data_IF_655377600890
#
_entry.id   IF_655377600890
#
_cell.length_a   1.000
_cell.length_b   1.000
_cell.length_c   1.000
_cell.angle_alpha   90.00
_cell.angle_beta   90.00
_cell.angle_gamma   90.00
#
_symmetry.space_group_name_H-M   'P 1'
#
loop_
_entity.id
_entity.type
_entity.pdbx_description
1 polymer ?
2 polymer ?
3 non-polymer ?
4 water ?
#
# COMPACT_ATOMS: atom_id res chain seq x y z
N UNK A 13 -4.49 28.84 -8.61
CA UNK A 13 -5.91 28.82 -8.18
C UNK A 13 -6.17 27.63 -7.27
N UNK A 14 -6.72 27.92 -6.09
CA UNK A 14 -7.05 26.91 -5.12
C UNK A 14 -8.18 26.00 -5.61
N UNK A 15 -9.16 26.60 -6.28
CA UNK A 15 -10.29 25.82 -6.80
C UNK A 15 -9.80 24.67 -7.69
N UNK A 16 -8.75 24.94 -8.47
CA UNK A 16 -8.16 23.91 -9.32
C UNK A 16 -7.55 22.84 -8.44
N UNK A 17 -6.86 23.28 -7.39
CA UNK A 17 -6.21 22.38 -6.45
C UNK A 17 -7.23 21.55 -5.68
N UNK A 18 -8.38 22.14 -5.36
CA UNK A 18 -9.42 21.43 -4.63
C UNK A 18 -10.15 20.46 -5.56
N UNK A 19 -10.29 20.84 -6.83
CA UNK A 19 -10.94 19.95 -7.80
C UNK A 19 -10.03 18.77 -8.07
N UNK A 20 -8.72 19.00 -8.04
CA UNK A 20 -7.75 17.92 -8.25
C UNK A 20 -7.81 16.97 -7.06
N UNK A 21 -7.88 17.52 -5.85
CA UNK A 21 -7.96 16.69 -4.65
C UNK A 21 -9.21 15.83 -4.73
N UNK A 22 -10.31 16.43 -5.17
CA UNK A 22 -11.59 15.74 -5.30
C UNK A 22 -11.52 14.64 -6.37
N UNK A 23 -10.90 14.94 -7.51
CA UNK A 23 -10.77 13.97 -8.60
C UNK A 23 -9.99 12.73 -8.10
N UNK A 24 -8.89 12.98 -7.41
CA UNK A 24 -8.08 11.88 -6.87
C UNK A 24 -8.86 11.09 -5.84
N UNK A 25 -9.66 11.78 -5.04
CA UNK A 25 -10.46 11.12 -4.01
C UNK A 25 -11.49 10.21 -4.68
N UNK A 26 -12.15 10.71 -5.71
CA UNK A 26 -13.15 9.91 -6.42
C UNK A 26 -12.51 8.68 -7.09
N UNK A 27 -11.31 8.85 -7.64
CA UNK A 27 -10.61 7.74 -8.31
C UNK A 27 -10.17 6.72 -7.27
N UNK A 28 -9.74 7.24 -6.13
CA UNK A 28 -9.29 6.41 -5.02
C UNK A 28 -10.43 5.48 -4.62
N UNK A 29 -11.63 6.04 -4.50
CA UNK A 29 -12.81 5.28 -4.13
C UNK A 29 -13.13 4.16 -5.14
N UNK A 30 -12.97 4.46 -6.42
CA UNK A 30 -13.25 3.48 -7.46
C UNK A 30 -12.19 2.39 -7.52
N UNK A 31 -10.95 2.75 -7.24
CA UNK A 31 -9.83 1.79 -7.32
C UNK A 31 -9.63 0.90 -6.10
N UNK A 32 -9.89 1.43 -4.91
CA UNK A 32 -9.69 0.66 -3.68
C UNK A 32 -11.00 0.32 -2.97
N UNK A 33 -11.47 -0.93 -3.12
CA UNK A 33 -12.70 -1.41 -2.51
C UNK A 33 -12.83 -1.08 -1.01
N UNK A 34 -11.90 -1.61 -0.21
CA UNK A 34 -11.94 -1.37 1.23
C UNK A 34 -11.10 -0.16 1.64
N UNK A 35 -11.77 0.95 1.85
CA UNK A 35 -11.14 2.20 2.25
C UNK A 35 -10.90 2.22 3.77
N UNK A 36 -10.17 3.22 4.24
CA UNK A 36 -9.89 3.34 5.67
C UNK A 36 -11.20 3.58 6.42
N UNK A 37 -12.08 4.37 5.82
CA UNK A 37 -13.37 4.67 6.43
C UNK A 37 -14.17 3.37 6.59
N UNK A 38 -14.27 2.59 5.52
CA UNK A 38 -14.99 1.33 5.57
C UNK A 38 -14.27 0.34 6.47
N UNK A 39 -12.96 0.42 6.50
CA UNK A 39 -12.17 -0.45 7.36
C UNK A 39 -12.51 -0.13 8.82
N UNK A 40 -12.57 1.16 9.15
CA UNK A 40 -12.87 1.56 10.52
C UNK A 40 -14.30 1.24 10.94
N UNK A 41 -15.24 1.32 10.01
CA UNK A 41 -16.63 1.02 10.32
C UNK A 41 -16.74 -0.45 10.75
N UNK A 42 -16.01 -1.31 10.05
CA UNK A 42 -16.00 -2.73 10.36
C UNK A 42 -15.32 -2.96 11.70
N UNK A 43 -14.15 -2.37 11.88
CA UNK A 43 -13.39 -2.53 13.12
C UNK A 43 -14.10 -1.98 14.34
N UNK A 44 -15.00 -1.02 14.15
CA UNK A 44 -15.72 -0.43 15.28
C UNK A 44 -17.10 -1.05 15.52
N UNK A 45 -17.55 -1.85 14.55
CA UNK A 45 -18.85 -2.50 14.70
C UNK A 45 -19.98 -1.62 14.20
N UNK A 46 -19.63 -0.44 13.70
CA UNK A 46 -20.61 0.51 13.18
C UNK A 46 -21.49 -0.22 12.17
N UNK A 47 -20.89 -1.15 11.44
CA UNK A 47 -21.61 -1.95 10.46
C UNK A 47 -22.30 -3.11 11.16
N UNK A 48 -23.56 -3.37 10.80
CA UNK A 48 -24.29 -4.47 11.41
C UNK A 48 -24.01 -5.77 10.67
N UNK A 49 -23.21 -5.66 9.62
CA UNK A 49 -22.83 -6.81 8.80
C UNK A 49 -22.24 -7.88 9.71
N UNK A 50 -21.93 -9.04 9.13
CA UNK A 50 -21.34 -10.10 9.92
C UNK A 50 -19.90 -9.69 10.24
N UNK A 51 -19.57 -9.68 11.52
CA UNK A 51 -18.22 -9.30 11.93
C UNK A 51 -17.22 -10.17 11.16
N UNK A 52 -15.97 -9.70 11.04
CA UNK A 52 -14.98 -10.50 10.30
C UNK A 52 -14.54 -11.70 11.13
N UNK A 53 -14.25 -12.81 10.45
CA UNK A 53 -13.81 -14.02 11.14
C UNK A 53 -12.42 -13.78 11.71
N UNK A 54 -12.26 -14.01 13.01
CA UNK A 54 -10.98 -13.80 13.67
C UNK A 54 -10.03 -14.99 13.65
N UNK A 55 -8.87 -14.81 13.02
CA UNK A 55 -7.86 -15.86 12.93
C UNK A 55 -6.73 -15.49 13.88
N UNK A 56 -6.62 -16.24 14.98
CA UNK A 56 -5.61 -15.99 16.01
C UNK A 56 -4.57 -17.09 16.18
N UNK A 57 -4.82 -18.24 15.56
CA UNK A 57 -3.88 -19.35 15.66
C UNK A 57 -3.97 -20.26 14.44
N UNK A 58 -3.18 -21.33 14.47
CA UNK A 58 -3.14 -22.29 13.39
C UNK A 58 -4.52 -22.92 13.20
N UNK A 59 -5.17 -23.20 14.32
CA UNK A 59 -6.49 -23.83 14.32
C UNK A 59 -7.55 -22.94 13.65
N UNK A 60 -7.70 -21.72 14.15
CA UNK A 60 -8.69 -20.78 13.61
C UNK A 60 -8.41 -20.51 12.13
N UNK A 61 -7.14 -20.49 11.74
CA UNK A 61 -6.77 -20.26 10.36
C UNK A 61 -7.39 -21.33 9.47
N UNK A 62 -7.32 -22.58 9.91
CA UNK A 62 -7.87 -23.71 9.19
C UNK A 62 -9.38 -23.58 9.08
N UNK A 63 -10.00 -23.17 10.18
CA UNK A 63 -11.46 -23.00 10.23
C UNK A 63 -11.95 -21.92 9.27
N UNK A 64 -11.19 -20.84 9.15
CA UNK A 64 -11.61 -19.73 8.29
C UNK A 64 -11.07 -19.68 6.87
N UNK A 65 -10.61 -20.81 6.34
CA UNK A 65 -10.08 -20.85 4.98
C UNK A 65 -11.14 -20.49 3.93
N UNK A 66 -12.34 -21.00 4.12
CA UNK A 66 -13.44 -20.74 3.19
C UNK A 66 -14.06 -19.36 3.32
N UNK A 67 -13.65 -18.62 4.34
CA UNK A 67 -14.20 -17.28 4.53
C UNK A 67 -13.23 -16.18 4.11
N UNK A 68 -11.96 -16.54 3.95
CA UNK A 68 -10.94 -15.58 3.55
C UNK A 68 -10.34 -15.93 2.20
N UNK A 69 -10.61 -17.14 1.74
CA UNK A 69 -10.10 -17.62 0.44
C UNK A 69 -11.26 -17.90 -0.51
N UNK A 70 -11.47 -16.99 -1.44
CA UNK A 70 -12.55 -17.14 -2.42
C UNK A 70 -12.13 -18.09 -3.55
N UNK A 81 1.74 -27.68 3.10
CA UNK A 81 2.66 -26.61 3.47
C UNK A 81 2.44 -26.12 4.89
N UNK A 82 3.50 -25.68 5.56
CA UNK A 82 3.37 -25.19 6.92
C UNK A 82 2.70 -23.82 6.97
N UNK A 83 2.08 -23.54 8.11
CA UNK A 83 1.38 -22.29 8.34
C UNK A 83 2.14 -21.02 7.95
N UNK A 84 3.39 -20.92 8.40
CA UNK A 84 4.22 -19.76 8.09
C UNK A 84 4.29 -19.47 6.59
N UNK A 85 4.62 -20.50 5.83
CA UNK A 85 4.72 -20.38 4.37
C UNK A 85 3.33 -20.14 3.77
N UNK A 86 2.32 -20.74 4.39
CA UNK A 86 0.94 -20.60 3.94
C UNK A 86 0.48 -19.14 4.01
N UNK A 87 0.79 -18.46 5.10
CA UNK A 87 0.40 -17.08 5.27
C UNK A 87 1.24 -16.15 4.40
N UNK A 88 2.53 -16.46 4.27
CA UNK A 88 3.41 -15.66 3.45
C UNK A 88 2.87 -15.67 2.02
N UNK A 89 2.43 -16.85 1.57
CA UNK A 89 1.88 -17.00 0.22
C UNK A 89 0.65 -16.13 0.07
N UNK A 90 -0.23 -16.20 1.07
CA UNK A 90 -1.44 -15.40 1.06
C UNK A 90 -1.14 -13.93 0.94
N UNK A 91 -0.13 -13.47 1.68
CA UNK A 91 0.26 -12.07 1.65
C UNK A 91 0.67 -11.66 0.24
N UNK A 92 1.38 -12.54 -0.46
CA UNK A 92 1.80 -12.27 -1.83
C UNK A 92 0.59 -12.09 -2.73
N UNK A 93 -0.41 -12.96 -2.58
CA UNK A 93 -1.60 -12.85 -3.41
C UNK A 93 -2.30 -11.50 -3.22
N UNK A 94 -2.32 -11.01 -1.98
CA UNK A 94 -2.96 -9.71 -1.72
C UNK A 94 -2.11 -8.63 -2.38
N UNK A 95 -0.80 -8.71 -2.22
CA UNK A 95 0.11 -7.73 -2.82
C UNK A 95 -0.07 -7.67 -4.33
N UNK A 96 -0.23 -8.83 -4.97
CA UNK A 96 -0.41 -8.87 -6.40
C UNK A 96 -1.67 -8.09 -6.75
N UNK A 97 -2.74 -8.35 -6.01
CA UNK A 97 -4.02 -7.68 -6.20
C UNK A 97 -3.91 -6.17 -5.95
N UNK A 98 -3.16 -5.79 -4.93
CA UNK A 98 -2.99 -4.38 -4.59
C UNK A 98 -2.21 -3.64 -5.68
N UNK A 99 -1.24 -4.32 -6.28
CA UNK A 99 -0.43 -3.73 -7.35
C UNK A 99 -1.32 -3.39 -8.53
N UNK A 100 -2.34 -4.22 -8.76
CA UNK A 100 -3.26 -3.97 -9.86
C UNK A 100 -4.15 -2.79 -9.54
N UNK A 101 -4.65 -2.71 -8.30
CA UNK A 101 -5.50 -1.61 -7.89
C UNK A 101 -4.71 -0.29 -7.88
N UNK A 102 -3.47 -0.37 -7.40
CA UNK A 102 -2.60 0.80 -7.34
C UNK A 102 -2.27 1.28 -8.75
N UNK A 103 -2.01 0.34 -9.66
CA UNK A 103 -1.70 0.68 -11.05
C UNK A 103 -2.90 1.39 -11.67
N UNK A 104 -4.10 0.91 -11.35
CA UNK A 104 -5.32 1.52 -11.87
C UNK A 104 -5.46 2.94 -11.34
N UNK A 105 -5.18 3.12 -10.04
CA UNK A 105 -5.26 4.45 -9.43
C UNK A 105 -4.21 5.37 -10.05
N UNK A 106 -3.01 4.85 -10.31
CA UNK A 106 -1.94 5.64 -10.89
C UNK A 106 -2.35 6.23 -12.24
N UNK A 107 -2.96 5.40 -13.08
CA UNK A 107 -3.39 5.83 -14.40
C UNK A 107 -4.46 6.92 -14.34
N UNK A 108 -5.08 7.10 -13.18
CA UNK A 108 -6.10 8.14 -13.05
C UNK A 108 -5.48 9.46 -12.59
N UNK A 109 -4.20 9.42 -12.20
CA UNK A 109 -3.51 10.64 -11.77
C UNK A 109 -3.28 11.50 -13.00
N UNK A 110 -3.80 12.74 -13.02
CA UNK A 110 -3.59 13.59 -14.19
C UNK A 110 -2.13 13.69 -14.64
N UNK A 111 -1.90 13.36 -15.92
CA UNK A 111 -0.57 13.42 -16.48
C UNK A 111 0.18 12.10 -16.51
N UNK A 112 -0.21 11.17 -15.65
CA UNK A 112 0.47 9.89 -15.57
C UNK A 112 0.53 9.06 -16.86
N UNK A 113 -0.61 8.77 -17.47
CA UNK A 113 -0.61 7.95 -18.69
C UNK A 113 0.05 8.62 -19.88
N UNK A 114 0.27 9.94 -19.79
CA UNK A 114 0.90 10.67 -20.89
C UNK A 114 2.43 10.65 -20.76
N UNK A 115 2.94 10.02 -19.72
CA UNK A 115 4.37 9.92 -19.50
C UNK A 115 4.92 8.79 -20.36
N UNK A 116 6.23 8.76 -20.55
CA UNK A 116 6.86 7.71 -21.33
C UNK A 116 6.48 6.40 -20.64
N UNK A 117 6.11 5.39 -21.44
CA UNK A 117 5.70 4.10 -20.90
C UNK A 117 6.75 3.52 -19.96
N UNK A 118 8.02 3.58 -20.35
CA UNK A 118 9.08 3.04 -19.52
C UNK A 118 9.16 3.74 -18.17
N UNK A 119 8.86 5.03 -18.13
CA UNK A 119 8.89 5.75 -16.85
C UNK A 119 7.68 5.35 -15.99
N UNK A 120 6.55 5.06 -16.62
CA UNK A 120 5.37 4.64 -15.87
C UNK A 120 5.70 3.37 -15.12
N UNK A 121 6.34 2.42 -15.79
CA UNK A 121 6.73 1.15 -15.19
C UNK A 121 7.70 1.37 -14.02
N UNK A 122 8.70 2.20 -14.24
CA UNK A 122 9.69 2.48 -13.20
C UNK A 122 9.04 3.10 -11.98
N UNK A 123 8.13 4.05 -12.21
CA UNK A 123 7.44 4.70 -11.10
C UNK A 123 6.63 3.69 -10.31
N UNK A 124 6.06 2.71 -11.01
CA UNK A 124 5.28 1.68 -10.34
C UNK A 124 6.18 0.70 -9.60
N UNK A 125 7.22 0.25 -10.29
CA UNK A 125 8.18 -0.69 -9.74
C UNK A 125 8.68 -0.28 -8.36
N UNK A 126 9.05 1.00 -8.24
CA UNK A 126 9.58 1.54 -6.99
C UNK A 126 8.53 2.11 -6.04
N UNK A 127 7.34 2.41 -6.55
CA UNK A 127 6.31 2.98 -5.71
C UNK A 127 5.26 2.10 -5.08
N UNK A 128 4.82 1.05 -5.79
CA UNK A 128 3.76 0.17 -5.27
C UNK A 128 3.91 -0.33 -3.84
N UNK A 129 5.09 -0.82 -3.47
CA UNK A 129 5.26 -1.33 -2.12
C UNK A 129 5.23 -0.26 -1.04
N UNK A 130 5.71 0.94 -1.35
CA UNK A 130 5.65 2.02 -0.38
C UNK A 130 4.17 2.34 -0.19
N UNK A 131 3.42 2.19 -1.27
CA UNK A 131 1.98 2.44 -1.23
C UNK A 131 1.27 1.32 -0.47
N UNK A 132 1.76 0.10 -0.63
CA UNK A 132 1.16 -1.03 0.05
C UNK A 132 1.33 -0.86 1.56
N UNK A 133 2.51 -0.42 1.98
CA UNK A 133 2.77 -0.20 3.40
C UNK A 133 1.81 0.86 3.93
N UNK A 134 1.70 1.94 3.19
CA UNK A 134 0.82 3.04 3.55
C UNK A 134 -0.63 2.60 3.72
N UNK A 135 -1.17 1.90 2.72
CA UNK A 135 -2.54 1.45 2.76
C UNK A 135 -2.83 0.31 3.74
N UNK A 136 -1.82 -0.51 4.03
CA UNK A 136 -2.00 -1.59 4.99
C UNK A 136 -2.33 -0.96 6.33
N UNK A 137 -1.76 0.22 6.58
CA UNK A 137 -2.03 0.94 7.83
C UNK A 137 -3.52 1.19 8.00
N UNK A 138 -4.22 1.50 6.90
CA UNK A 138 -5.65 1.78 6.95
C UNK A 138 -6.46 0.57 7.41
N UNK A 139 -5.91 -0.62 7.25
CA UNK A 139 -6.61 -1.85 7.62
C UNK A 139 -6.11 -2.46 8.92
N UNK A 140 -5.23 -1.75 9.62
CA UNK A 140 -4.68 -2.28 10.86
C UNK A 140 -4.92 -1.42 12.10
N UNK A 141 -4.80 -2.05 13.25
CA UNK A 141 -4.89 -1.40 14.54
C UNK A 141 -3.82 -2.13 15.33
N UNK A 142 -3.68 -1.86 16.62
CA UNK A 142 -2.65 -2.51 17.41
C UNK A 142 -2.84 -4.01 17.62
N UNK A 143 -4.02 -4.53 17.30
CA UNK A 143 -4.30 -5.95 17.51
C UNK A 143 -4.26 -6.84 16.27
N UNK A 144 -4.35 -6.26 15.08
CA UNK A 144 -4.32 -7.09 13.89
C UNK A 144 -4.64 -6.38 12.60
N UNK A 145 -4.75 -7.14 11.52
CA UNK A 145 -5.03 -6.57 10.20
C UNK A 145 -6.26 -7.19 9.52
N UNK A 146 -7.04 -6.35 8.85
CA UNK A 146 -8.22 -6.82 8.14
C UNK A 146 -7.73 -7.41 6.82
N UNK A 147 -8.27 -8.57 6.46
CA UNK A 147 -7.89 -9.23 5.21
C UNK A 147 -9.15 -9.67 4.47
N UNK A 148 -8.99 -10.02 3.20
CA UNK A 148 -10.10 -10.47 2.38
C UNK A 148 -11.23 -9.45 2.40
N UNK A 149 -10.94 -8.23 2.01
CA UNK A 149 -11.93 -7.17 2.00
C UNK A 149 -12.70 -7.04 3.31
N UNK A 150 -11.99 -7.16 4.42
CA UNK A 150 -12.62 -7.04 5.72
C UNK A 150 -13.43 -8.21 6.22
N UNK A 151 -13.43 -9.31 5.48
CA UNK A 151 -14.17 -10.51 5.87
C UNK A 151 -13.37 -11.36 6.84
N UNK A 152 -12.12 -10.96 7.08
CA UNK A 152 -11.28 -11.69 8.01
C UNK A 152 -10.40 -10.75 8.79
N UNK A 153 -9.99 -11.16 9.98
CA UNK A 153 -9.12 -10.35 10.81
C UNK A 153 -8.08 -11.25 11.46
N UNK A 154 -6.81 -11.08 11.07
CA UNK A 154 -5.74 -11.89 11.61
C UNK A 154 -5.00 -11.08 12.67
N UNK A 155 -4.77 -11.69 13.83
CA UNK A 155 -4.10 -10.99 14.91
C UNK A 155 -2.61 -10.80 14.69
N UNK A 156 -2.11 -9.67 15.20
CA UNK A 156 -0.73 -9.29 15.10
C UNK A 156 0.19 -10.24 15.86
N UNK A 157 -0.31 -10.75 16.98
CA UNK A 157 0.45 -11.66 17.81
C UNK A 157 0.69 -12.98 17.08
N UNK A 158 -0.35 -13.46 16.41
CA UNK A 158 -0.27 -14.71 15.65
C UNK A 158 0.72 -14.55 14.50
N UNK A 159 0.66 -13.39 13.85
CA UNK A 159 1.56 -13.12 12.72
C UNK A 159 3.01 -12.91 13.11
N UNK A 160 3.26 -12.25 14.24
CA UNK A 160 4.64 -12.01 14.63
C UNK A 160 5.26 -13.23 15.31
N UNK A 161 4.42 -14.19 15.68
CA UNK A 161 4.90 -15.40 16.33
C UNK A 161 5.35 -16.43 15.30
N UNK A 162 4.94 -16.21 14.05
CA UNK A 162 5.32 -17.11 12.96
C UNK A 162 6.81 -17.38 13.04
N UNK A 163 7.21 -18.65 12.87
CA UNK A 163 8.62 -19.00 12.93
C UNK A 163 9.42 -18.07 12.02
N UNK A 164 10.56 -17.60 12.51
CA UNK A 164 11.41 -16.72 11.74
C UNK A 164 11.81 -17.38 10.43
N UNK A 165 12.12 -16.58 9.39
CA UNK A 165 12.13 -15.12 9.37
C UNK A 165 10.77 -14.52 8.99
N UNK A 166 9.71 -15.32 9.08
CA UNK A 166 8.38 -14.85 8.71
C UNK A 166 7.78 -13.90 9.73
N UNK A 167 7.99 -14.20 11.01
CA UNK A 167 7.46 -13.33 12.05
C UNK A 167 8.02 -11.93 11.91
N UNK A 168 9.32 -11.83 11.64
CA UNK A 168 9.98 -10.55 11.48
C UNK A 168 9.59 -9.90 10.16
N UNK A 169 8.97 -10.68 9.29
CA UNK A 169 8.55 -10.17 7.99
C UNK A 169 7.25 -9.38 8.13
N UNK A 170 6.39 -9.86 9.02
CA UNK A 170 5.08 -9.24 9.26
C UNK A 170 5.12 -8.03 10.18
N UNK A 171 5.65 -8.22 11.38
CA UNK A 171 5.73 -7.17 12.41
C UNK A 171 6.11 -5.76 11.96
N UNK A 172 7.08 -5.62 11.04
CA UNK A 172 7.46 -4.28 10.59
C UNK A 172 6.31 -3.47 9.99
N UNK A 173 5.40 -4.13 9.29
CA UNK A 173 4.26 -3.43 8.71
C UNK A 173 3.42 -2.79 9.82
N UNK A 174 3.19 -3.56 10.88
CA UNK A 174 2.40 -3.10 12.03
C UNK A 174 3.08 -1.91 12.71
N UNK A 175 4.40 -2.01 12.90
CA UNK A 175 5.16 -0.94 13.56
C UNK A 175 4.89 0.37 12.85
N UNK A 176 5.00 0.36 11.53
CA UNK A 176 4.77 1.55 10.74
C UNK A 176 3.34 2.06 10.87
N UNK A 177 2.38 1.13 10.78
CA UNK A 177 0.97 1.47 10.86
C UNK A 177 0.58 2.17 12.16
N UNK A 178 1.05 1.66 13.28
CA UNK A 178 0.72 2.25 14.57
C UNK A 178 1.17 3.71 14.59
N UNK A 179 2.36 3.99 14.08
CA UNK A 179 2.88 5.35 14.04
C UNK A 179 2.16 6.19 13.00
N UNK A 180 1.98 5.62 11.80
CA UNK A 180 1.31 6.35 10.73
C UNK A 180 -0.14 6.69 11.10
N UNK A 181 -0.82 5.74 11.74
CA UNK A 181 -2.22 5.96 12.14
C UNK A 181 -2.39 7.05 13.18
N UNK A 182 -1.32 7.34 13.92
CA UNK A 182 -1.37 8.38 14.93
C UNK A 182 -1.54 9.74 14.24
N UNK A 183 -1.28 9.78 12.93
CA UNK A 183 -1.43 11.02 12.17
C UNK A 183 -2.90 11.29 11.83
N UNK A 184 -3.73 10.27 11.97
CA UNK A 184 -5.17 10.39 11.73
C UNK A 184 -5.61 10.90 10.35
N UNK A 185 -4.94 10.47 9.30
CA UNK A 185 -5.31 10.87 7.94
C UNK A 185 -6.61 10.16 7.56
N UNK A 186 -7.36 10.73 6.63
CA UNK A 186 -8.58 10.07 6.16
C UNK A 186 -8.32 9.70 4.70
N UNK A 187 -9.27 9.01 4.07
CA UNK A 187 -9.10 8.60 2.69
C UNK A 187 -8.84 9.75 1.74
N UNK A 188 -9.37 10.93 2.05
CA UNK A 188 -9.16 12.09 1.20
C UNK A 188 -7.72 12.55 1.24
N UNK A 189 -7.13 12.54 2.43
CA UNK A 189 -5.73 12.94 2.57
C UNK A 189 -4.89 11.88 1.88
N UNK A 190 -5.21 10.62 2.15
CA UNK A 190 -4.48 9.48 1.58
C UNK A 190 -4.40 9.47 0.07
N UNK A 191 -5.51 9.78 -0.60
CA UNK A 191 -5.53 9.79 -2.06
C UNK A 191 -4.41 10.67 -2.62
N UNK A 192 -4.23 11.86 -2.05
CA UNK A 192 -3.20 12.77 -2.54
C UNK A 192 -1.80 12.32 -2.09
N UNK A 193 -1.68 11.87 -0.84
CA UNK A 193 -0.41 11.42 -0.30
C UNK A 193 0.15 10.31 -1.20
N UNK A 194 -0.73 9.37 -1.56
CA UNK A 194 -0.36 8.24 -2.40
C UNK A 194 0.05 8.71 -3.80
N UNK A 195 -0.67 9.66 -4.37
CA UNK A 195 -0.33 10.16 -5.69
C UNK A 195 1.04 10.84 -5.69
N UNK A 196 1.32 11.61 -4.64
CA UNK A 196 2.61 12.29 -4.53
C UNK A 196 3.74 11.25 -4.55
N UNK A 197 3.57 10.17 -3.78
CA UNK A 197 4.55 9.11 -3.71
C UNK A 197 4.79 8.46 -5.07
N UNK A 198 3.72 8.08 -5.75
CA UNK A 198 3.85 7.45 -7.06
C UNK A 198 4.61 8.35 -8.05
N UNK A 199 4.35 9.65 -8.00
CA UNK A 199 5.02 10.60 -8.89
C UNK A 199 6.34 11.13 -8.32
N UNK A 200 7.22 10.24 -7.88
CA UNK A 200 8.52 10.65 -7.34
C UNK A 200 9.51 10.71 -8.49
N UNK A 201 10.04 11.90 -8.74
CA UNK A 201 10.98 12.05 -9.85
C UNK A 201 12.41 11.62 -9.58
N UNK A 202 12.65 11.03 -8.41
CA UNK A 202 13.99 10.60 -8.07
C UNK A 202 14.15 9.09 -8.01
N UNK A 203 13.26 8.36 -8.69
CA UNK A 203 13.32 6.91 -8.75
C UNK A 203 14.43 6.53 -9.72
N UNK A 204 15.22 5.50 -9.39
CA UNK A 204 16.33 5.04 -10.24
C UNK A 204 15.93 4.66 -11.68
N UNK A 205 16.60 5.26 -12.65
CA UNK A 205 16.34 4.92 -14.03
C UNK A 205 15.28 5.70 -14.80
N UNK A 206 14.77 6.79 -14.23
CA UNK A 206 13.76 7.59 -14.91
C UNK A 206 14.40 8.30 -16.09
N UNK A 207 13.68 8.39 -17.20
CA UNK A 207 14.19 9.03 -18.42
C UNK A 207 13.82 10.49 -18.56
N UNK A 208 12.56 10.83 -18.26
CA UNK A 208 12.08 12.20 -18.39
C UNK A 208 11.59 12.68 -17.02
N UNK A 209 12.53 13.13 -16.20
CA UNK A 209 12.24 13.58 -14.86
C UNK A 209 11.40 14.85 -14.73
N UNK A 210 11.67 15.84 -15.57
CA UNK A 210 10.96 17.10 -15.53
C UNK A 210 9.42 17.01 -15.53
N UNK A 211 8.83 16.26 -16.47
CA UNK A 211 7.36 16.18 -16.46
C UNK A 211 6.82 15.51 -15.20
N UNK A 212 7.61 14.59 -14.63
CA UNK A 212 7.20 13.89 -13.41
C UNK A 212 7.25 14.88 -12.23
N UNK A 213 8.34 15.65 -12.14
CA UNK A 213 8.48 16.63 -11.07
C UNK A 213 7.44 17.74 -11.18
N UNK A 214 7.07 18.11 -12.40
CA UNK A 214 6.06 19.14 -12.60
C UNK A 214 4.74 18.64 -12.05
N UNK A 215 4.42 17.39 -12.36
CA UNK A 215 3.19 16.78 -11.88
C UNK A 215 3.24 16.68 -10.35
N UNK A 216 4.35 16.22 -9.80
CA UNK A 216 4.45 16.07 -8.34
C UNK A 216 4.38 17.41 -7.61
N UNK A 217 5.01 18.45 -8.15
CA UNK A 217 4.96 19.75 -7.48
C UNK A 217 3.52 20.21 -7.32
N UNK A 218 2.70 19.97 -8.34
CA UNK A 218 1.31 20.37 -8.27
C UNK A 218 0.56 19.49 -7.27
N UNK A 219 0.88 18.20 -7.25
CA UNK A 219 0.24 17.28 -6.31
C UNK A 219 0.59 17.70 -4.88
N UNK A 220 1.84 18.11 -4.68
CA UNK A 220 2.32 18.54 -3.35
C UNK A 220 1.56 19.78 -2.87
N UNK A 221 1.31 20.73 -3.77
CA UNK A 221 0.56 21.93 -3.43
C UNK A 221 -0.85 21.51 -3.03
N UNK A 222 -1.43 20.60 -3.80
CA UNK A 222 -2.78 20.09 -3.51
C UNK A 222 -2.82 19.42 -2.15
N UNK A 223 -1.76 18.67 -1.85
CA UNK A 223 -1.69 17.98 -0.55
C UNK A 223 -1.59 18.99 0.59
N UNK A 224 -0.74 19.99 0.41
CA UNK A 224 -0.56 21.00 1.44
C UNK A 224 -1.85 21.75 1.72
N UNK A 225 -2.59 22.09 0.66
CA UNK A 225 -3.86 22.78 0.85
C UNK A 225 -4.85 21.84 1.54
N UNK A 226 -4.87 20.59 1.09
CA UNK A 226 -5.76 19.58 1.66
C UNK A 226 -5.55 19.43 3.17
N UNK A 227 -4.29 19.35 3.60
CA UNK A 227 -3.99 19.19 5.01
C UNK A 227 -4.29 20.46 5.81
N UNK A 228 -4.13 21.61 5.17
CA UNK A 228 -4.41 22.88 5.83
C UNK A 228 -5.90 23.05 6.09
N UNK A 229 -6.73 22.62 5.14
CA UNK A 229 -8.18 22.74 5.29
C UNK A 229 -8.78 21.62 6.12
N UNK A 230 -8.28 20.41 5.92
CA UNK A 230 -8.80 19.24 6.61
C UNK A 230 -8.22 19.05 8.01
N UNK A 231 -7.03 19.58 8.26
CA UNK A 231 -6.38 19.46 9.56
C UNK A 231 -5.82 20.82 10.00
N UNK A 232 -6.68 21.81 10.22
CA UNK A 232 -6.24 23.15 10.64
C UNK A 232 -5.50 23.13 11.97
N UNK A 233 -5.87 22.19 12.84
CA UNK A 233 -5.29 22.09 14.16
C UNK A 233 -3.92 21.40 14.18
N UNK A 234 -3.47 20.88 13.05
CA UNK A 234 -2.19 20.19 12.97
C UNK A 234 -1.34 20.78 11.84
N UNK A 235 -0.72 21.93 12.10
CA UNK A 235 0.11 22.63 11.13
C UNK A 235 1.35 21.88 10.66
N UNK A 236 1.77 20.86 11.41
CA UNK A 236 2.95 20.10 11.06
C UNK A 236 2.71 18.85 10.20
N UNK A 237 1.45 18.56 9.92
CA UNK A 237 1.13 17.36 9.15
C UNK A 237 1.79 17.24 7.78
N UNK A 238 1.80 18.32 7.00
CA UNK A 238 2.42 18.27 5.67
C UNK A 238 3.89 17.87 5.80
N UNK A 239 4.63 18.56 6.67
CA UNK A 239 6.04 18.28 6.88
C UNK A 239 6.25 16.86 7.39
N UNK A 240 5.34 16.38 8.24
CA UNK A 240 5.49 15.02 8.75
C UNK A 240 5.24 13.96 7.68
N UNK A 241 4.33 14.22 6.75
CA UNK A 241 4.06 13.26 5.69
C UNK A 241 5.25 13.17 4.75
N UNK A 242 5.90 14.30 4.48
CA UNK A 242 7.08 14.32 3.62
C UNK A 242 8.14 13.42 4.23
N UNK A 243 8.17 13.37 5.56
CA UNK A 243 9.14 12.55 6.27
C UNK A 243 8.75 11.08 6.16
N UNK A 244 7.45 10.80 6.22
CA UNK A 244 6.97 9.43 6.11
C UNK A 244 7.36 8.84 4.76
N UNK A 245 7.39 9.70 3.74
CA UNK A 245 7.76 9.27 2.40
C UNK A 245 9.19 8.74 2.40
N UNK A 246 10.07 9.41 3.13
CA UNK A 246 11.45 8.98 3.21
C UNK A 246 11.52 7.73 4.10
N UNK A 247 10.68 7.66 5.13
CA UNK A 247 10.68 6.49 6.00
C UNK A 247 10.28 5.26 5.20
N UNK A 248 9.27 5.41 4.36
CA UNK A 248 8.80 4.29 3.53
C UNK A 248 9.89 3.69 2.65
N UNK A 249 10.81 4.50 2.15
CA UNK A 249 11.87 3.97 1.32
C UNK A 249 12.80 3.09 2.14
N UNK A 250 13.11 3.54 3.35
CA UNK A 250 13.99 2.79 4.23
C UNK A 250 13.33 1.48 4.64
N UNK A 251 12.05 1.55 5.00
CA UNK A 251 11.35 0.34 5.41
C UNK A 251 11.21 -0.60 4.21
N UNK A 252 11.14 -0.04 3.02
CA UNK A 252 11.01 -0.87 1.82
C UNK A 252 12.33 -1.59 1.55
N UNK A 253 13.44 -0.86 1.61
CA UNK A 253 14.74 -1.47 1.38
C UNK A 253 14.91 -2.65 2.33
N UNK A 254 14.56 -2.44 3.60
CA UNK A 254 14.66 -3.51 4.58
C UNK A 254 13.73 -4.67 4.22
N UNK A 255 12.57 -4.33 3.69
CA UNK A 255 11.60 -5.35 3.28
C UNK A 255 12.20 -6.19 2.17
N UNK A 256 12.75 -5.51 1.17
CA UNK A 256 13.37 -6.19 0.03
C UNK A 256 14.49 -7.11 0.49
N UNK A 257 15.33 -6.62 1.40
CA UNK A 257 16.43 -7.42 1.91
C UNK A 257 15.86 -8.65 2.60
N UNK A 258 14.87 -8.40 3.47
CA UNK A 258 14.21 -9.47 4.22
C UNK A 258 13.62 -10.50 3.27
N UNK A 259 13.21 -10.05 2.09
CA UNK A 259 12.65 -10.94 1.08
C UNK A 259 13.74 -11.79 0.44
N UNK A 260 14.88 -11.15 0.17
CA UNK A 260 16.02 -11.82 -0.44
C UNK A 260 16.39 -13.08 0.34
N UNK A 261 16.52 -12.94 1.65
CA UNK A 261 16.90 -14.04 2.53
C UNK A 261 15.88 -15.19 2.50
N UNK A 262 14.60 -14.84 2.50
CA UNK A 262 13.54 -15.84 2.49
C UNK A 262 13.51 -16.65 1.20
N UNK A 263 13.60 -15.98 0.06
CA UNK A 263 13.57 -16.67 -1.22
C UNK A 263 14.80 -17.52 -1.49
N UNK A 264 15.83 -17.38 -0.66
CA UNK A 264 17.05 -18.17 -0.85
C UNK A 264 17.34 -19.11 0.30
N UNK A 265 16.54 -19.05 1.36
CA UNK A 265 16.74 -19.93 2.50
C UNK A 265 15.56 -20.89 2.68
N UNK A 266 14.42 -20.52 2.11
CA UNK A 266 13.21 -21.33 2.19
C UNK A 266 13.00 -22.09 0.89
N UNK A 267 13.47 -23.33 0.85
CA UNK A 267 13.37 -24.20 -0.32
C UNK A 267 12.07 -24.10 -1.10
N UNK A 268 10.96 -24.25 -0.40
CA UNK A 268 9.65 -24.20 -1.04
C UNK A 268 9.02 -22.80 -1.02
N UNK A 269 9.66 -21.85 -1.72
CA UNK A 269 9.16 -20.49 -1.77
C UNK A 269 8.93 -19.94 -3.16
N UNK A 270 7.75 -20.24 -3.71
CA UNK A 270 7.38 -19.76 -5.02
C UNK A 270 7.00 -18.30 -4.89
N UNK A 271 7.70 -17.42 -5.60
CA UNK A 271 7.36 -16.00 -5.54
C UNK A 271 6.53 -15.72 -6.78
N UNK A 272 5.41 -15.03 -6.60
CA UNK A 272 4.52 -14.71 -7.70
C UNK A 272 5.22 -13.93 -8.80
N UNK A 273 4.97 -14.28 -10.06
CA UNK A 273 5.57 -13.63 -11.22
C UNK A 273 5.56 -12.10 -11.21
N UNK A 274 4.48 -11.50 -10.71
CA UNK A 274 4.41 -10.04 -10.68
C UNK A 274 5.42 -9.49 -9.68
N UNK A 275 5.48 -10.12 -8.51
CA UNK A 275 6.43 -9.68 -7.49
C UNK A 275 7.86 -9.83 -7.99
N UNK A 276 8.15 -10.92 -8.69
CA UNK A 276 9.48 -11.14 -9.23
C UNK A 276 9.85 -9.96 -10.12
N UNK A 277 8.93 -9.62 -11.02
CA UNK A 277 9.11 -8.53 -11.97
C UNK A 277 9.50 -7.26 -11.22
N UNK A 278 8.68 -6.91 -10.24
CA UNK A 278 8.89 -5.73 -9.44
C UNK A 278 10.25 -5.75 -8.72
N UNK A 279 10.56 -6.87 -8.09
CA UNK A 279 11.81 -6.98 -7.34
C UNK A 279 13.09 -7.13 -8.16
N UNK A 280 12.99 -7.75 -9.32
CA UNK A 280 14.16 -7.96 -10.16
C UNK A 280 14.87 -6.66 -10.51
N UNK A 281 16.13 -6.57 -10.10
CA UNK A 281 16.95 -5.40 -10.36
C UNK A 281 16.45 -4.14 -9.68
N UNK A 282 15.97 -4.28 -8.44
CA UNK A 282 15.51 -3.14 -7.67
C UNK A 282 16.75 -2.71 -6.91
N UNK A 283 17.79 -2.36 -7.68
CA UNK A 283 19.09 -1.93 -7.15
C UNK A 283 19.05 -1.17 -5.83
N UNK B 1 12.16 -6.23 -19.36
CA UNK B 1 11.15 -7.16 -18.79
C UNK B 1 9.85 -6.43 -18.45
N UNK B 2 9.41 -6.57 -17.20
CA UNK B 2 8.19 -5.93 -16.74
C UNK B 2 7.07 -6.04 -17.76
N UNK B 3 6.86 -7.26 -18.27
CA UNK B 3 5.83 -7.53 -19.26
C UNK B 3 4.44 -7.41 -18.66
N UNK B 4 4.30 -7.78 -17.38
CA UNK B 4 3.01 -7.71 -16.72
C UNK B 4 2.65 -6.26 -16.42
N UNK B 5 3.61 -5.49 -15.94
CA UNK B 5 3.37 -4.07 -15.65
C UNK B 5 3.02 -3.34 -16.94
N UNK B 6 3.68 -3.70 -18.05
CA UNK B 6 3.39 -3.07 -19.34
C UNK B 6 1.94 -3.36 -19.72
N UNK B 7 1.53 -4.61 -19.55
CA UNK B 7 0.16 -5.02 -19.86
C UNK B 7 -0.84 -4.19 -19.04
N UNK B 8 -0.64 -4.17 -17.73
CA UNK B 8 -1.51 -3.42 -16.84
C UNK B 8 -1.60 -1.95 -17.21
N UNK B 9 -0.46 -1.37 -17.60
CA UNK B 9 -0.42 0.05 -17.95
C UNK B 9 -1.16 0.41 -19.25
N UNK B 10 -1.13 -0.49 -20.22
CA UNK B 10 -1.80 -0.23 -21.48
C UNK B 10 -3.19 -0.82 -21.49
N UNK B 11 -3.52 -1.51 -20.40
CA UNK B 11 -4.83 -2.12 -20.20
C UNK B 11 -5.84 -0.98 -20.27
X LIG C 1 -6.41 -17.23 -1.53
X LIG C 1 -5.46 -17.10 -0.32
X LIG C 1 -4.94 -18.10 0.17
X LIG C 1 -5.17 -15.73 0.25
X LIG C 1 -4.87 -15.61 1.78
X LIG C 1 -5.18 -14.20 2.41
X LIG C 1 -4.88 -13.11 1.36
X LIG C 1 -4.88 -13.34 0.02
X LIG C 1 -5.16 -14.57 -0.50
X LIG C 1 -4.60 -11.89 1.91
X LIG C 1 -4.00 -12.24 3.11
X LIG C 1 -4.28 -13.56 3.47
X LIG C 1 -3.76 -14.10 4.65
X LIG C 1 -2.96 -13.31 5.47
X LIG C 1 -2.67 -11.97 5.13
X LIG C 1 -3.20 -11.42 3.92
X LIG C 1 -6.67 -14.15 2.84
X LIG C 1 -4.46 -16.55 2.45
X LIG C 1 -5.42 -14.63 -1.84
X LIG C 1 -4.02 -15.39 5.02
X LIG C 1 -1.87 -11.15 5.94
X LIG C 1 -1.56 -11.38 7.34
X LIG C 1 -2.97 -9.99 3.41
X LIG C 1 -3.90 -9.21 3.22
X LIG C 1 -1.72 -9.59 3.15
X LIG C 1 -1.24 -8.21 3.26
X LIG C 1 0.27 -8.09 3.56
X LIG C 1 0.70 -7.98 4.88
X LIG C 1 2.10 -7.88 5.15
X LIG C 1 3.02 -7.90 4.09
X LIG C 1 2.56 -8.03 2.77
X LIG C 1 1.19 -8.12 2.51
X LIG C 1 2.54 -7.76 6.48
X LIG C 1 1.61 -7.75 7.52
X LIG C 1 0.23 -7.84 7.25
X LIG C 1 -0.23 -7.95 5.94
X LIG C 1 3.55 -8.04 1.60
X LIG C 1 4.36 -9.35 1.49
X LIG C 1 4.60 -9.77 0.02
X LIG C 1 5.38 -8.72 -0.79
X LIG C 1 4.57 -7.72 -1.28
X LIG C 1 6.59 -8.79 -0.99
#
# INVERSE_FOLDING_TARGET
MRGSHHHHHHGPESADLRALAKHLYDSYIKSFPLTKAKARAILTGKTTDKSPFVIYDMNSLMMGEDKIKFKHITPLQEQSKEVAIRIFQGCQFRSVEAVQEITEYAKSIPGFVNLDLNDQVTLLKYGVHEIIYTMLASLMNKDGVLISEGQGFMTREFLKSLRKPFGDFMEPKFEFAVKFNALELDDSDLAIFIAVIILSGDRPGLLNVKPIEDIQDNLLQALELQLKLNHPESSQLFAKLLQKMTDLRQIVTEHVQLLQVIKKTETDMSLHPLLQEIYKDLY
RHKILHRLLQEGSPS
24L C1 C2 O3 C4 C5 C6 C7 C8 C9 O10 C11 C12 C13 C14 C15 C16 C17 O18 O19 O20 O21 C22 C23 O24 N25 C26 C27 C28 C29 C30 C31 C32 C33 C34 C35 C36 C37 C38 C39 C40 O41 O42
#
